data_IF_162239197666
#
_entry.id   IF_162239197666
#
_cell.length_a   1.000
_cell.length_b   1.000
_cell.length_c   1.000
_cell.angle_alpha   90.00
_cell.angle_beta   90.00
_cell.angle_gamma   90.00
#
_symmetry.space_group_name_H-M   'P 1'
#
loop_
_entity.id
_entity.type
_entity.pdbx_description
1 polymer ?
#
# COMPACT_ATOMS: atom_id res chain seq x y z
N UNK A 1 8.17 -12.15 -17.87
CA UNK A 1 8.10 -11.57 -16.38
C UNK A 1 7.93 -12.56 -15.23
N UNK A 2 9.39 -12.45 -14.19
CA UNK A 2 8.99 -13.29 -13.59
C UNK A 2 7.96 -12.79 -12.83
N UNK A 3 7.47 -13.81 -11.87
CA UNK A 3 6.51 -13.71 -10.91
C UNK A 3 7.18 -13.13 -9.44
N UNK A 4 6.87 -11.87 -8.97
CA UNK A 4 6.91 -11.60 -7.78
C UNK A 4 6.62 -12.94 -6.49
N UNK A 5 7.04 -12.67 -5.56
CA UNK A 5 6.47 -13.16 -4.73
C UNK A 5 6.23 -12.13 -3.43
N UNK A 6 4.74 -12.66 -3.23
CA UNK A 6 4.21 -11.79 -2.75
C UNK A 6 3.84 -12.36 -0.88
N UNK A 7 4.03 -11.03 -0.08
CA UNK A 7 4.33 -11.62 1.80
C UNK A 7 3.19 -10.35 2.02
N UNK A 8 2.08 -11.28 3.50
CA UNK A 8 2.06 -10.14 4.16
C UNK A 8 2.98 -8.91 4.81
N UNK A 9 2.62 -7.96 5.03
CA UNK A 9 3.62 -6.91 5.55
C UNK A 9 3.61 -6.43 7.30
N UNK A 10 3.88 -8.31 7.89
CA UNK A 10 3.85 -8.17 9.05
C UNK A 10 5.17 -7.83 9.75
N UNK A 11 5.54 -7.89 10.81
CA UNK A 11 6.70 -7.15 11.99
C UNK A 11 8.16 -8.00 11.46
N UNK A 12 7.49 -8.94 11.10
CA UNK A 12 9.02 -9.54 10.49
C UNK A 12 9.45 -9.01 9.32
N UNK A 13 8.84 -7.80 8.29
CA UNK A 13 9.00 -7.64 7.17
C UNK A 13 9.30 -5.61 7.15
N UNK A 14 9.13 -5.70 8.41
CA UNK A 14 9.19 -3.96 8.79
C UNK A 14 10.14 -3.40 8.26
N UNK A 15 11.55 -3.89 8.18
CA UNK A 15 12.36 -2.98 7.84
C UNK A 15 12.34 -2.82 6.41
N UNK A 16 12.37 -4.03 5.24
CA UNK A 16 11.49 -3.79 4.15
C UNK A 16 10.69 -3.41 3.32
N UNK A 17 9.86 -2.97 4.61
CA UNK A 17 8.50 -2.01 4.42
C UNK A 17 8.87 -0.20 4.94
N UNK A 18 9.94 -0.33 5.66
CA UNK A 18 10.85 1.49 5.79
C UNK A 18 11.77 1.45 5.07
N UNK A 19 11.89 0.39 4.02
CA UNK A 19 12.89 0.27 2.89
C UNK A 19 12.06 1.15 1.79
N UNK A 20 10.85 1.25 1.53
CA UNK A 20 9.93 1.30 0.76
C UNK A 20 9.58 2.66 1.14
N UNK A 21 8.97 2.62 2.33
CA UNK A 21 7.85 3.74 2.88
C UNK A 21 8.26 5.14 3.20
N UNK A 22 9.58 4.87 4.36
CA UNK A 22 10.41 5.41 5.32
C UNK A 22 10.39 6.79 4.83
N UNK A 23 11.46 7.28 5.20
CA UNK A 23 12.36 8.65 4.69
C UNK A 23 13.44 8.13 4.11
N UNK A 24 13.58 8.82 3.14
CA UNK A 24 14.79 8.89 2.21
C UNK A 24 16.09 9.62 2.82
N UNK A 25 15.97 10.88 2.78
CA UNK A 25 17.24 11.78 3.44
C UNK A 25 17.79 12.08 4.62
N UNK A 26 16.94 11.64 5.47
CA UNK A 26 17.22 11.68 6.96
C UNK A 26 15.82 11.25 7.86
N UNK A 27 16.47 10.26 9.10
CA UNK A 27 15.51 9.44 10.05
C UNK A 27 14.21 10.48 10.44
N UNK A 28 14.61 11.69 10.19
CA UNK A 28 13.47 12.95 10.93
C UNK A 28 13.03 13.68 10.06
N UNK A 29 13.14 13.18 8.62
CA UNK A 29 12.33 13.66 7.31
C UNK A 29 10.87 13.06 7.98
N UNK A 30 9.87 14.08 7.46
CA UNK A 30 8.68 13.00 7.01
C UNK A 30 8.08 12.04 5.70
N UNK A 31 7.37 10.73 6.46
CA UNK A 31 7.29 10.16 5.27
C UNK A 31 6.19 10.02 5.30
N UNK A 32 4.79 9.48 4.19
CA UNK A 32 3.53 9.52 4.16
C UNK A 32 3.32 8.16 5.06
N UNK A 33 4.49 7.38 4.83
CA UNK A 33 3.61 5.85 4.99
C UNK A 33 2.51 5.21 5.25
N UNK A 34 1.68 6.02 3.57
CA UNK A 34 -0.15 5.55 3.54
C UNK A 34 -0.28 6.18 4.90
N UNK A 35 -0.23 6.46 5.61
CA UNK A 35 -0.97 6.93 6.89
C UNK A 35 -1.90 7.91 6.81
N UNK A 36 -2.06 8.84 5.63
CA UNK A 36 -2.71 9.87 5.60
C UNK A 36 -4.68 9.19 5.04
N UNK A 37 -4.20 8.07 4.39
CA UNK A 37 -5.34 6.84 4.43
C UNK A 37 -5.77 6.42 5.76
N UNK A 38 -4.94 5.76 5.99
CA UNK A 38 -5.40 4.79 7.32
C UNK A 38 -6.38 5.49 8.55
N UNK A 39 -5.25 6.42 8.68
CA UNK A 39 -5.87 7.81 9.79
C UNK A 39 -6.54 8.82 9.68
N UNK A 40 -6.61 9.15 7.93
CA UNK A 40 -6.96 10.74 7.91
C UNK A 40 -6.39 11.70 7.60
N UNK A 41 -6.21 12.56 6.78
CA UNK A 41 -5.32 13.52 6.63
C UNK A 41 -5.29 14.71 7.82
N UNK A 42 -6.22 14.60 8.50
CA UNK A 42 -6.01 15.81 9.67
C UNK A 42 -5.49 15.15 11.04
N UNK A 43 -5.68 13.68 11.14
CA UNK A 43 -5.05 12.78 12.36
C UNK A 43 -3.49 12.77 12.10
N UNK A 44 -3.23 12.30 10.74
CA UNK A 44 -1.64 11.62 10.31
C UNK A 44 -0.97 12.69 10.29
N UNK A 45 -1.75 14.12 9.69
CA UNK A 45 -0.87 15.49 9.85
C UNK A 45 0.21 15.94 11.46
N UNK A 46 -0.76 15.68 12.79
CA UNK A 46 -0.26 15.80 13.90
C UNK A 46 0.62 15.18 13.86
N UNK A 47 0.98 13.96 13.73
CA UNK A 47 2.25 12.49 13.92
C UNK A 47 3.52 13.49 13.77
N UNK A 48 4.78 13.28 14.45
CA UNK A 48 6.17 13.60 13.60
C UNK A 48 6.50 12.33 13.30
N UNK A 49 7.72 12.54 12.73
CA UNK A 49 8.74 11.61 12.05
C UNK A 49 8.13 9.65 12.63
N UNK A 50 8.47 10.00 14.11
CA UNK A 50 8.97 8.56 15.60
C UNK A 50 7.48 8.33 15.35
N UNK A 51 6.77 9.27 15.32
CA UNK A 51 4.95 8.87 15.62
C UNK A 51 4.67 7.98 14.84
N UNK A 52 4.61 8.44 13.34
CA UNK A 52 4.67 7.14 12.43
C UNK A 52 4.91 6.24 12.05
N UNK A 53 6.29 6.09 12.36
CA UNK A 53 6.50 4.52 12.42
C UNK A 53 6.72 3.82 12.97
N UNK A 54 6.19 4.63 14.46
CA UNK A 54 5.63 3.71 15.52
C UNK A 54 4.39 3.31 15.08
N UNK A 55 3.61 3.88 15.02
CA UNK A 55 2.10 3.63 14.34
C UNK A 55 2.19 2.44 13.22
N UNK A 56 3.05 2.37 12.20
CA UNK A 56 2.84 1.68 11.45
C UNK A 56 3.86 0.20 11.61
N UNK A 57 4.81 0.31 12.53
CA UNK A 57 5.28 -0.46 13.61
C UNK A 57 4.61 -1.55 14.15
N UNK A 58 3.59 -0.50 14.57
CA UNK A 58 2.02 -1.20 15.57
C UNK A 58 0.94 -2.05 14.53
N UNK A 59 1.01 -1.39 13.33
CA UNK A 59 -0.30 -2.21 12.22
C UNK A 59 0.76 -3.30 11.90
N UNK A 60 1.68 -3.67 11.76
CA UNK A 60 2.78 -4.54 11.54
C UNK A 60 2.65 -6.24 12.32
N UNK A 61 2.14 -5.46 13.77
CA UNK A 61 1.87 -6.60 14.47
C UNK A 61 0.07 -6.99 14.62
N UNK A 62 -0.45 -6.59 13.92
CA UNK A 62 -2.09 -6.70 13.84
C UNK A 62 -2.28 -7.47 12.69
N UNK A 63 -3.30 -8.58 13.02
CA UNK A 63 -3.77 -8.96 11.86
C UNK A 63 -5.74 -8.76 11.42
N UNK A 64 -5.47 -8.63 10.53
CA UNK A 64 -4.58 -8.71 9.39
C UNK A 64 -3.92 -7.59 8.58
N UNK A 65 -2.31 -8.01 8.45
CA UNK A 65 -1.55 -7.51 8.22
C UNK A 65 -1.93 -5.86 7.21
N UNK A 66 -1.03 -4.61 7.58
CA UNK A 66 -1.50 -3.41 6.85
C UNK A 66 -1.36 -3.38 5.56
N UNK A 67 -1.16 -4.36 5.04
CA UNK A 67 -0.59 -4.73 3.26
C UNK A 67 0.00 -5.96 3.25
N UNK A 68 0.64 -5.33 1.89
CA UNK A 68 1.59 -6.47 1.47
C UNK A 68 2.64 -6.05 0.49
N UNK A 69 3.93 -6.77 0.43
CA UNK A 69 5.16 -6.50 0.42
C UNK A 69 5.28 -7.57 -0.93
N UNK A 70 6.17 -6.81 -2.07
CA UNK A 70 6.33 -7.71 -3.08
C UNK A 70 7.85 -7.92 -3.24
N UNK A 71 8.72 -9.18 -3.35
CA UNK A 71 9.87 -9.35 -3.22
C UNK A 71 10.23 -9.72 -4.70
N UNK A 72 11.27 -9.16 -5.66
CA UNK A 72 12.08 -9.85 -6.44
C UNK A 72 13.12 -10.78 -6.37
N UNK A 73 13.54 -11.92 -6.83
CA UNK A 73 14.32 -12.93 -6.62
C UNK A 73 15.27 -12.82 -7.91
N UNK A 74 16.61 -12.32 -7.64
CA UNK A 74 17.42 -11.94 -8.44
C UNK A 74 18.21 -13.98 -8.93
N UNK A 75 19.04 -14.08 -10.02
CA UNK A 75 19.84 -14.72 -10.21
C UNK A 75 20.58 -15.80 -9.24
N UNK A 76 21.02 -14.53 -8.76
CA UNK A 76 22.07 -15.49 -7.54
C UNK A 76 21.32 -15.90 -6.44
N UNK A 77 19.80 -15.70 -6.42
CA UNK A 77 19.08 -15.82 -5.46
C UNK A 77 18.88 -14.87 -4.16
N UNK A 78 18.99 -13.32 -4.70
CA UNK A 78 18.95 -12.16 -3.64
C UNK A 78 17.72 -12.07 -3.67
N UNK A 79 16.81 -11.88 -3.05
CA UNK A 79 15.55 -11.45 -2.88
C UNK A 79 15.74 -10.11 -2.24
N UNK A 80 14.75 -9.05 -3.21
CA UNK A 80 14.99 -7.79 -2.71
C UNK A 80 13.34 -7.20 -2.45
N UNK A 81 13.17 -6.02 -2.02
CA UNK A 81 11.61 -5.80 -1.45
C UNK A 81 11.54 -4.78 -3.35
N UNK A 82 10.41 -4.63 -3.90
CA UNK A 82 10.56 -3.72 -4.93
C UNK A 82 9.13 -3.30 -4.84
N UNK A 83 7.90 -3.08 -3.98
CA UNK A 83 6.83 -2.78 -4.06
C UNK A 83 6.09 -3.05 -2.74
N UNK A 84 5.28 -2.26 -2.61
CA UNK A 84 3.98 -2.17 -1.75
C UNK A 84 2.61 -1.99 -2.15
N UNK A 85 1.76 -2.66 -1.02
CA UNK A 85 -0.13 -2.10 -1.50
C UNK A 85 -0.13 -2.03 0.15
N UNK A 86 -0.72 -0.74 0.13
CA UNK A 86 -1.86 -0.55 1.10
C UNK A 86 -3.10 -1.00 1.26
N UNK A 87 -3.94 -2.12 1.98
CA UNK A 87 -4.74 -2.94 1.77
C UNK A 87 -5.55 -3.15 2.92
N UNK A 88 -6.93 -3.14 3.28
CA UNK A 88 -7.57 -3.20 4.54
C UNK A 88 -8.79 -3.25 4.32
N UNK A 89 -9.79 -3.73 5.07
CA UNK A 89 -11.08 -3.29 5.49
C UNK A 89 -11.84 -2.39 5.59
N UNK A 90 -12.47 -1.23 4.38
CA UNK A 90 -12.60 -0.36 4.44
C UNK A 90 -12.97 0.68 5.69
N UNK A 91 -13.47 -0.27 6.56
CA UNK A 91 -13.93 0.36 7.90
C UNK A 91 -12.53 1.21 8.52
N UNK A 92 -10.95 0.29 8.65
CA UNK A 92 -10.15 0.44 8.96
C UNK A 92 -9.08 1.66 8.19
N UNK A 93 -10.14 2.20 7.06
CA UNK A 93 -9.40 3.34 6.47
C UNK A 93 -10.18 4.49 6.34
N UNK A 94 -10.06 5.69 7.45
CA UNK A 94 -10.63 6.59 7.71
C UNK A 94 -10.88 7.57 6.57
N UNK A 95 -10.25 8.04 5.20
CA UNK A 95 -10.11 8.98 4.94
C UNK A 95 -11.39 8.33 3.73
N UNK A 96 -11.32 6.83 3.54
CA UNK A 96 -12.33 6.22 2.10
C UNK A 96 -13.51 5.98 2.80
N UNK A 97 -13.48 5.77 4.20
CA UNK A 97 -15.01 6.08 4.85
C UNK A 97 -15.50 6.85 5.13
N UNK A 98 -15.08 8.57 4.46
CA UNK A 98 -16.26 10.01 4.22
C UNK A 98 -16.55 9.77 3.42
N UNK A 99 -17.93 10.41 3.12
CA UNK A 99 -18.91 10.38 2.41
C UNK A 99 -18.16 11.07 0.91
N UNK A 100 -17.10 11.62 1.25
CA UNK A 100 -16.32 12.35 -0.16
C UNK A 100 -15.50 11.17 -1.06
N UNK A 101 -15.88 9.67 -0.59
CA UNK A 101 -16.20 8.44 -1.50
C UNK A 101 -16.99 7.81 -1.90
N UNK A 102 -17.54 7.25 -3.07
CA UNK A 102 -18.35 6.58 -3.46
C UNK A 102 -18.03 5.19 -2.50
N UNK A 103 -19.39 4.69 -2.16
CA UNK A 103 -19.45 3.14 -1.33
C UNK A 103 -20.11 2.25 -1.85
N UNK A 104 -19.44 0.98 -1.92
CA UNK A 104 -20.42 -0.31 -2.12
C UNK A 104 -21.15 -0.64 -0.79
N UNK A 105 -22.65 -1.21 -0.76
CA UNK A 105 -23.16 -1.13 0.05
C UNK A 105 -22.84 -2.89 0.18
N UNK A 106 -21.78 -3.22 1.16
CA UNK A 106 -21.42 -4.68 1.13
C UNK A 106 -21.17 -5.11 2.54
N UNK A 107 -21.17 -6.26 3.34
CA UNK A 107 -20.87 -6.15 4.38
C UNK A 107 -19.40 -6.12 4.68
N UNK A 108 -18.65 -6.63 4.10
CA UNK A 108 -17.06 -7.03 4.65
C UNK A 108 -16.41 -6.09 3.15
N UNK A 109 -16.31 -4.72 2.97
CA UNK A 109 -15.54 -3.87 1.56
C UNK A 109 -14.40 -4.15 2.36
N UNK A 110 -13.29 -4.07 1.33
CA UNK A 110 -11.77 -3.97 1.56
C UNK A 110 -11.25 -2.85 0.49
N UNK A 111 -10.31 -2.18 0.34
CA UNK A 111 -10.24 -1.01 -0.17
C UNK A 111 -8.24 -1.30 -0.08
N UNK A 112 -8.26 -1.10 -1.81
CA UNK A 112 -6.45 -1.21 -2.08
C UNK A 112 -6.69 0.41 -2.15
N UNK A 113 -6.00 1.24 -1.48
CA UNK A 113 -5.33 2.60 -1.13
C UNK A 113 -4.05 3.24 -1.49
N UNK A 114 -3.38 2.16 -1.84
CA UNK A 114 -1.60 2.35 -1.77
C UNK A 114 -1.01 1.60 -2.87
N UNK A 115 -0.70 2.00 -3.83
CA UNK A 115 0.70 0.80 -4.87
C UNK A 115 1.84 2.03 -4.65
N UNK A 116 2.52 1.16 -4.15
CA UNK A 116 4.19 1.75 -4.22
C UNK A 116 5.13 0.59 -5.40
N UNK A 117 5.97 0.98 -5.99
CA UNK A 117 6.97 0.81 -6.57
C UNK A 117 8.52 1.19 -6.60
N UNK A 118 9.45 0.29 -6.32
CA UNK A 118 10.82 0.60 -5.87
C UNK A 118 11.29 1.64 -6.57
N UNK A 119 11.65 2.74 -6.52
CA UNK A 119 12.44 4.23 -7.00
C UNK A 119 13.83 3.44 -8.10
N UNK A 120 13.44 3.41 -9.65
CA UNK A 120 14.13 2.37 -10.94
C UNK A 120 13.90 1.49 -11.12
N UNK A 121 12.45 0.83 -10.96
CA UNK A 121 11.89 -0.93 -11.10
C UNK A 121 10.20 -0.27 -11.49
N UNK A 122 9.91 0.69 -11.84
CA UNK A 122 8.79 1.24 -12.58
C UNK A 122 8.74 0.68 -13.75
N UNK A 123 7.73 0.51 -14.24
CA UNK A 123 7.28 -0.21 -15.82
C UNK A 123 8.00 -1.30 -16.15
N UNK A 124 7.72 -1.90 -15.11
CA UNK A 124 8.13 -4.28 -15.05
C UNK A 124 6.77 -4.63 -14.54
N UNK A 125 5.86 -4.20 -15.07
CA UNK A 125 4.67 -4.96 -14.17
C UNK A 125 4.42 -5.04 -12.75
N UNK A 126 5.51 -4.53 -11.67
CA UNK A 126 4.96 -4.54 -10.43
C UNK A 126 3.66 -4.09 -10.09
N UNK A 127 3.26 -3.03 -10.27
CA UNK A 127 2.03 -2.50 -10.46
C UNK A 127 1.16 -3.51 -10.17
N UNK A 128 0.76 -4.50 -11.20
CA UNK A 128 -0.05 -5.20 -11.70
C UNK A 128 0.06 -6.33 -10.83
N UNK A 129 1.25 -6.74 -10.94
CA UNK A 129 1.46 -8.37 -9.88
C UNK A 129 0.79 -7.35 -7.99
N UNK A 130 1.14 -6.38 -7.69
CA UNK A 130 1.02 -5.88 -6.73
C UNK A 130 -0.44 -6.38 -6.12
N UNK A 131 -1.07 -5.42 -7.59
CA UNK A 131 -2.64 -4.92 -7.86
C UNK A 131 -3.49 -6.21 -7.24
N UNK A 132 -2.75 -7.77 -8.20
CA UNK A 132 -3.52 -9.17 -8.33
C UNK A 132 -3.27 -9.65 -6.70
N UNK A 133 -1.85 -9.32 -6.06
CA UNK A 133 -1.48 -9.69 -5.00
C UNK A 133 -2.16 -9.07 -3.86
N UNK A 134 -3.01 -7.68 -3.58
CA UNK A 134 -3.98 -7.14 -2.75
C UNK A 134 -5.44 -7.83 -2.61
N UNK A 135 -5.37 -8.08 -4.10
CA UNK A 135 -6.67 -8.33 -4.35
C UNK A 135 -6.97 -10.10 -3.88
N UNK A 136 -5.82 -10.73 -3.72
CA UNK A 136 -5.76 -11.66 -3.11
C UNK A 136 -5.92 -12.10 -1.73
N UNK A 137 -4.61 -11.14 -1.16
CA UNK A 137 -4.86 -11.38 0.24
C UNK A 137 -6.20 -10.58 0.87
N UNK A 138 -6.93 -9.71 0.52
CA UNK A 138 -7.94 -9.30 0.79
C UNK A 138 -8.95 -10.20 1.00
N UNK A 139 -9.33 -11.72 0.04
CA UNK A 139 -9.84 -12.60 -0.48
C UNK A 139 -9.62 -13.51 0.57
N UNK A 140 -8.42 -13.61 0.59
CA UNK A 140 -7.92 -14.75 1.70
C UNK A 140 -8.05 -14.43 3.15
N UNK A 141 -8.04 -13.09 3.89
CA UNK A 141 -8.63 -12.11 4.90
C UNK A 141 -10.43 -12.10 4.90
N UNK A 142 -11.27 -12.58 3.57
CA UNK A 142 -12.94 -12.65 4.47
C UNK A 142 -13.18 -11.04 3.56
N UNK A 143 -12.67 -10.51 2.72
CA UNK A 143 -13.26 -9.80 1.32
C UNK A 143 -14.20 -10.21 0.94
N UNK A 144 -15.63 -9.27 0.69
CA UNK A 144 -16.61 -9.76 0.29
C UNK A 144 -16.50 -8.74 -1.60
N UNK A 145 -16.13 -7.53 -1.09
CA UNK A 145 -16.00 -7.28 -2.37
C UNK A 145 -14.79 -5.97 -2.72
N UNK A 146 -13.99 -5.95 -3.40
CA UNK A 146 -12.44 -5.15 -3.31
C UNK A 146 -13.11 -3.65 -3.89
N UNK A 147 -12.26 -2.69 -3.34
CA UNK A 147 -12.90 -1.36 -3.91
C UNK A 147 -11.26 -0.77 -4.54
N UNK A 148 -10.80 -0.19 -5.59
CA UNK A 148 -9.90 0.92 -5.57
C UNK A 148 -10.15 2.01 -6.36
N UNK A 149 -9.38 3.28 -5.59
CA UNK A 149 -10.12 4.40 -6.33
C UNK A 149 -8.67 4.98 -7.58
N UNK A 150 -8.62 4.48 -8.53
CA UNK A 150 -7.59 4.53 -9.03
C UNK A 150 -7.57 6.26 -9.25
N UNK A 151 -6.60 6.94 -10.74
CA UNK A 151 -6.43 7.73 -10.97
C UNK A 151 -7.28 7.26 -12.57
N UNK A 152 -8.49 8.58 -13.17
CA UNK A 152 -8.76 8.35 -14.15
C UNK A 152 -8.50 9.34 -15.34
N UNK A 153 -6.85 9.68 -15.62
CA UNK A 153 -6.16 10.45 -16.56
C UNK A 153 -5.71 9.67 -17.33
N UNK A 154 -5.06 10.67 -18.41
CA UNK A 154 -4.21 10.06 -19.41
C UNK A 154 -3.13 10.85 -19.27
N UNK A 155 -3.04 11.88 -18.61
CA UNK A 155 -2.03 12.98 -18.73
C UNK A 155 -1.10 12.63 -17.60
N UNK A 156 0.09 13.03 -17.56
CA UNK A 156 1.48 12.46 -17.03
C UNK A 156 1.18 13.10 -15.22
N UNK A 157 1.07 12.36 -14.46
CA UNK A 157 1.04 12.12 -13.46
C UNK A 157 2.27 12.25 -12.26
N UNK A 158 2.97 13.23 -12.01
CA UNK A 158 4.32 13.05 -10.84
C UNK A 158 4.13 11.83 -10.13
N UNK A 159 5.32 10.85 -9.83
CA UNK A 159 5.01 9.54 -9.13
C UNK A 159 4.73 9.93 -7.91
N UNK A 160 5.02 10.89 -7.33
CA UNK A 160 4.30 10.94 -5.47
C UNK A 160 2.75 10.90 -5.55
N UNK A 161 1.92 11.15 -6.72
CA UNK A 161 0.48 11.18 -6.88
C UNK A 161 0.12 10.26 -7.78
N UNK A 162 0.92 9.36 -7.72
CA UNK A 162 0.36 7.84 -8.72
C UNK A 162 -0.13 6.64 -7.93
N UNK A 163 0.48 7.09 -6.54
CA UNK A 163 0.13 5.66 -5.41
C UNK A 163 -1.22 5.28 -5.80
N UNK A 164 -2.50 5.88 -6.13
CA UNK A 164 -3.72 5.16 -6.13
C UNK A 164 -3.55 4.39 -7.37
N UNK A 165 -2.53 4.35 -8.53
CA UNK A 165 -2.83 3.24 -9.55
C UNK A 165 -3.51 4.46 -10.40
N UNK A 166 -3.45 3.53 -11.39
CA UNK A 166 -4.47 4.43 -12.70
C UNK A 166 -5.61 3.67 -13.21
N UNK A 167 -6.68 3.66 -13.74
CA UNK A 167 -7.81 3.22 -13.99
C UNK A 167 -7.55 1.57 -14.62
N UNK A 168 -6.57 2.34 -15.63
CA UNK A 168 -5.97 1.04 -16.48
C UNK A 168 -5.23 -0.45 -16.22
N UNK A 169 -5.46 -0.23 -15.00
CA UNK A 169 -4.66 -1.35 -14.13
C UNK A 169 -5.61 -1.96 -13.40
N UNK A 170 -6.69 -1.40 -13.57
CA UNK A 170 -7.86 -2.10 -12.64
C UNK A 170 -9.11 -2.85 -13.60
N UNK A 171 -9.09 -2.08 -14.72
CA UNK A 171 -9.18 -2.78 -16.06
C UNK A 171 -8.86 -4.17 -16.64
#
# INVERSE_FOLDING_TARGET
MDPLRITPATIEHFDDLELLLGPKKSPTAQACWCLSYRLGYKASAKLDAAARRAEVQHLCQTEPAPGILAYRTDDDGTSTVVGWAGVAPRAEVAELSTAAYPHIADDNPWSIFCLRTRAGMRKRGIGQQLLTGAINFAFDNGATVIEGYPLDTDDKVAPIFAYPGFRRMFE
#
